data_IF_994775391365
#
_entry.id   IF_994775391365
#
_cell.length_a   1.000
_cell.length_b   1.000
_cell.length_c   1.000
_cell.angle_alpha   90.00
_cell.angle_beta   90.00
_cell.angle_gamma   90.00
#
_symmetry.space_group_name_H-M   'P 1'
#
loop_
_entity.id
_entity.type
_entity.pdbx_description
1 polymer ?
#
# COMPACT_ATOMS: atom_id res chain seq x y z
N UNK A 1 -14.86 13.55 -29.53
CA UNK A 1 -13.34 14.06 -29.68
C UNK A 1 -12.99 13.93 -27.86
N UNK A 2 -11.62 12.81 -27.99
CA UNK A 2 -11.70 11.89 -26.89
C UNK A 2 -10.73 12.97 -25.54
N UNK A 3 -11.23 12.72 -24.46
CA UNK A 3 -10.28 13.20 -23.40
C UNK A 3 -9.16 13.77 -23.48
N UNK A 4 -8.48 13.06 -24.04
CA UNK A 4 -6.82 12.89 -24.06
C UNK A 4 -6.45 14.31 -24.84
N UNK A 5 -7.51 14.83 -26.09
CA UNK A 5 -7.03 15.82 -27.02
C UNK A 5 -7.76 16.84 -26.07
N UNK A 6 -8.51 16.87 -25.37
CA UNK A 6 -8.70 18.16 -24.59
C UNK A 6 -7.53 18.63 -23.01
N UNK A 7 -6.91 17.49 -22.50
CA UNK A 7 -6.22 17.44 -21.64
C UNK A 7 -4.74 17.63 -21.95
N UNK A 8 -4.30 17.15 -23.40
CA UNK A 8 -3.44 18.05 -24.06
C UNK A 8 -3.31 19.67 -24.48
N UNK A 9 -4.56 19.93 -24.62
CA UNK A 9 -4.46 21.71 -25.23
C UNK A 9 -4.74 21.95 -23.71
N UNK A 10 -5.43 22.06 -22.62
CA UNK A 10 -5.10 22.50 -21.95
C UNK A 10 -4.04 22.55 -21.08
N UNK A 11 -3.12 21.59 -20.94
CA UNK A 11 -1.87 21.72 -20.92
C UNK A 11 -0.49 22.84 -21.64
N UNK A 12 -1.10 22.64 -22.35
CA UNK A 12 -0.23 23.88 -24.01
C UNK A 12 -0.66 25.28 -23.69
N UNK A 13 -2.17 25.61 -22.97
CA UNK A 13 -2.51 26.95 -22.43
C UNK A 13 -2.19 26.89 -21.66
N UNK A 14 -2.14 26.48 -20.37
CA UNK A 14 -1.32 26.47 -18.59
C UNK A 14 0.05 26.86 -18.89
N UNK A 15 1.14 26.12 -20.20
CA UNK A 15 2.09 26.45 -20.14
C UNK A 15 2.72 27.97 -21.09
N UNK A 16 1.88 28.27 -21.80
CA UNK A 16 1.21 29.54 -22.53
C UNK A 16 1.20 30.76 -21.16
N UNK A 17 0.37 30.71 -21.03
CA UNK A 17 0.33 31.62 -19.38
C UNK A 17 1.21 31.64 -18.54
N UNK A 18 2.02 30.17 -18.45
CA UNK A 18 2.70 30.69 -17.64
C UNK A 18 4.49 31.11 -17.81
N UNK A 19 4.45 30.64 -19.09
CA UNK A 19 5.69 31.62 -19.68
C UNK A 19 5.40 33.14 -20.36
N UNK A 20 4.25 33.66 -20.37
CA UNK A 20 3.68 35.25 -20.09
C UNK A 20 3.76 35.44 -18.57
N UNK A 21 3.98 34.88 -17.19
CA UNK A 21 4.27 35.42 -15.91
C UNK A 21 5.46 36.05 -15.76
N UNK A 22 6.70 35.45 -16.75
CA UNK A 22 8.07 36.05 -16.73
C UNK A 22 8.77 36.01 -15.39
N UNK A 23 8.56 35.29 -13.93
CA UNK A 23 8.94 34.35 -12.79
C UNK A 23 9.02 33.16 -12.90
N UNK A 24 10.26 32.35 -13.26
CA UNK A 24 11.02 31.22 -13.24
C UNK A 24 10.40 30.31 -12.32
N UNK A 25 10.48 31.01 -10.80
CA UNK A 25 10.57 30.10 -9.78
C UNK A 25 9.02 30.11 -9.60
N UNK A 26 8.34 31.56 -9.87
CA UNK A 26 6.57 30.66 -9.52
C UNK A 26 6.61 29.74 -10.71
N UNK A 27 6.68 30.21 -11.83
CA UNK A 27 6.51 28.55 -12.40
C UNK A 27 6.95 27.03 -12.85
N UNK A 28 8.12 27.23 -12.25
CA UNK A 28 8.58 25.98 -11.72
C UNK A 28 7.25 25.09 -10.33
N UNK A 29 6.76 26.18 -9.25
CA UNK A 29 6.10 26.21 -8.27
C UNK A 29 4.64 25.36 -8.87
N UNK A 30 4.26 26.45 -10.03
CA UNK A 30 3.12 25.85 -10.34
C UNK A 30 3.24 24.80 -11.73
N UNK A 31 4.11 24.57 -12.27
CA UNK A 31 4.12 23.62 -13.04
C UNK A 31 3.77 22.02 -12.45
N UNK A 32 5.08 22.37 -10.93
CA UNK A 32 4.81 21.17 -10.13
C UNK A 32 3.25 20.97 -9.28
N UNK A 33 3.00 22.26 -9.44
CA UNK A 33 1.00 22.13 -9.27
C UNK A 33 0.58 21.48 -10.07
N UNK A 34 0.31 21.50 -11.31
CA UNK A 34 -0.16 21.80 -12.35
C UNK A 34 0.04 19.90 -12.90
N UNK A 35 1.51 19.60 -12.23
CA UNK A 35 1.96 17.82 -12.74
C UNK A 35 1.38 16.94 -11.88
N UNK A 36 1.10 17.72 -10.41
CA UNK A 36 0.55 17.00 -9.14
C UNK A 36 -0.90 16.85 -9.34
N UNK A 37 -1.89 18.00 -9.80
CA UNK A 37 -2.74 17.86 -10.06
C UNK A 37 -3.51 17.10 -11.18
N UNK A 38 -2.48 17.11 -12.53
CA UNK A 38 -2.73 15.99 -13.41
C UNK A 38 -2.36 14.85 -13.29
N UNK A 39 -1.59 14.27 -12.37
CA UNK A 39 -1.38 12.92 -11.73
C UNK A 39 -2.65 12.48 -11.00
N UNK A 40 -2.96 13.39 -9.59
CA UNK A 40 -4.00 13.39 -9.32
C UNK A 40 -5.73 12.70 -9.92
N UNK A 41 -6.02 13.96 -10.71
CA UNK A 41 -6.72 13.37 -11.62
C UNK A 41 -6.83 12.28 -12.81
N UNK A 42 -5.79 12.03 -13.12
CA UNK A 42 -5.65 10.59 -14.09
C UNK A 42 -5.60 9.54 -12.95
N UNK A 43 -4.92 9.67 -12.01
CA UNK A 43 -4.90 8.88 -10.81
C UNK A 43 -6.88 8.64 -10.64
N UNK A 44 -7.22 9.75 -10.86
CA UNK A 44 -8.89 9.55 -10.49
C UNK A 44 -9.84 8.87 -11.38
N UNK A 45 -9.60 9.16 -12.82
CA UNK A 45 -10.46 9.00 -13.51
C UNK A 45 -9.77 7.86 -15.09
N UNK A 46 -8.28 7.33 -14.88
CA UNK A 46 -7.47 6.91 -15.81
C UNK A 46 -8.14 5.35 -16.05
N UNK A 47 -8.95 5.14 -15.53
CA UNK A 47 -9.40 3.37 -15.52
C UNK A 47 -11.05 4.00 -15.13
N UNK A 48 -11.50 4.65 -16.06
CA UNK A 48 -13.35 3.94 -16.07
C UNK A 48 -13.07 3.59 -17.41
N UNK A 49 -13.14 2.13 -16.97
CA UNK A 49 -13.51 1.41 -18.48
C UNK A 49 -14.60 1.55 -19.14
N UNK A 50 -14.63 1.33 -20.45
CA UNK A 50 -15.56 1.91 -21.27
C UNK A 50 -16.90 1.57 -21.39
N UNK A 51 -17.04 0.47 -20.51
CA UNK A 51 -18.43 -0.74 -20.35
C UNK A 51 -18.05 -1.04 -19.50
N UNK A 52 -19.31 -0.09 -18.79
CA UNK A 52 -20.52 -0.69 -18.12
C UNK A 52 -21.64 0.14 -18.15
N UNK A 53 -23.20 0.27 -18.53
CA UNK A 53 -24.69 1.04 -18.51
C UNK A 53 -25.17 0.39 -17.45
N UNK A 54 -25.32 1.69 -16.98
CA UNK A 54 -26.80 2.01 -16.61
C UNK A 54 -26.87 1.11 -14.43
N UNK A 55 -26.18 2.13 -13.65
CA UNK A 55 -26.31 2.36 -12.49
C UNK A 55 -25.27 3.36 -11.90
N UNK A 56 -25.17 4.90 -12.06
CA UNK A 56 -24.78 5.60 -11.09
C UNK A 56 -25.39 5.99 -9.87
N UNK A 57 -25.78 5.89 -9.16
CA UNK A 57 -25.71 6.29 -7.82
C UNK A 57 -24.42 7.33 -7.37
N UNK A 58 -24.68 8.56 -8.42
CA UNK A 58 -23.47 9.47 -8.20
C UNK A 58 -23.60 9.78 -6.46
N UNK A 59 -22.68 8.90 -6.07
CA UNK A 59 -22.26 9.89 -4.85
C UNK A 59 -21.33 10.25 -5.69
N UNK A 60 -22.00 12.03 -5.56
CA UNK A 60 -21.23 13.24 -5.38
C UNK A 60 -19.79 13.63 -4.39
N UNK A 61 -18.64 12.56 -4.47
CA UNK A 61 -17.51 12.85 -3.61
C UNK A 61 -17.01 14.06 -4.44
N UNK A 62 -17.94 15.20 -3.84
CA UNK A 62 -17.01 16.47 -4.12
C UNK A 62 -15.45 16.86 -4.74
N UNK A 63 -15.15 17.01 -5.68
CA UNK A 63 -14.32 17.41 -6.28
C UNK A 63 -12.78 18.24 -5.77
N UNK A 64 -12.32 18.16 -4.40
CA UNK A 64 -11.37 19.18 -4.13
C UNK A 64 -10.02 19.21 -4.58
N UNK A 65 -9.63 20.20 -5.36
CA UNK A 65 -8.22 19.60 -5.27
C UNK A 65 -7.79 20.52 -4.46
N UNK A 66 -6.20 19.41 -4.13
CA UNK A 66 -5.23 20.33 -2.72
C UNK A 66 -4.91 21.70 -3.41
N UNK A 67 -4.69 22.05 -1.54
CA UNK A 67 -4.46 23.39 -2.05
C UNK A 67 -2.75 23.66 -1.71
N UNK A 68 -2.39 25.01 -1.80
CA UNK A 68 -0.78 24.79 -1.61
C UNK A 68 -0.57 24.45 -0.06
N UNK A 69 -0.77 24.47 0.30
CA UNK A 69 -0.70 23.93 2.33
C UNK A 69 -0.71 22.71 2.32
N UNK A 70 -2.29 21.99 1.57
CA UNK A 70 -1.74 20.12 1.36
C UNK A 70 -0.63 19.85 0.62
N UNK A 71 0.24 20.62 -0.49
CA UNK A 71 1.26 20.37 -0.92
C UNK A 71 2.62 20.56 -0.30
N UNK A 72 2.45 21.72 0.84
CA UNK A 72 3.71 21.96 1.68
C UNK A 72 3.67 20.95 2.62
N UNK A 73 2.61 20.24 3.67
CA UNK A 73 2.35 19.42 4.22
C UNK A 73 2.60 18.00 3.68
N UNK A 74 1.79 17.98 2.89
CA UNK A 74 2.23 16.60 1.83
C UNK A 74 4.42 16.07 1.97
N UNK A 75 4.66 17.22 1.15
CA UNK A 75 6.03 17.42 1.28
C UNK A 75 6.61 17.58 2.24
N UNK A 76 6.71 18.23 3.78
CA UNK A 76 7.07 18.11 4.69
C UNK A 76 6.71 16.55 4.93
N UNK A 77 5.94 15.75 5.54
CA UNK A 77 5.38 14.29 5.10
C UNK A 77 6.27 13.56 4.87
N UNK A 78 6.56 13.40 3.38
CA UNK A 78 7.55 12.68 2.37
C UNK A 78 8.46 12.83 3.07
N UNK A 79 9.26 13.89 3.61
CA UNK A 79 10.62 14.24 4.29
C UNK A 79 10.60 13.40 5.46
N UNK A 80 9.98 13.23 6.42
CA UNK A 80 10.14 12.67 7.48
C UNK A 80 10.14 11.18 7.43
N UNK A 81 8.75 10.73 6.38
CA UNK A 81 9.22 9.08 6.22
C UNK A 81 9.95 8.80 5.20
N UNK A 82 11.45 9.88 4.63
CA UNK A 82 12.54 9.42 3.95
C UNK A 82 13.31 9.28 5.30
N UNK A 83 13.02 10.64 6.26
CA UNK A 83 14.22 9.97 7.28
C UNK A 83 13.73 8.92 8.04
N UNK A 84 12.56 8.00 8.35
CA UNK A 84 12.34 7.13 9.07
C UNK A 84 12.82 6.29 8.39
N UNK A 85 12.88 6.11 7.39
CA UNK A 85 12.91 5.17 5.82
C UNK A 85 14.47 4.82 5.74
N UNK A 86 14.90 6.30 6.54
CA UNK A 86 16.75 5.74 6.36
C UNK A 86 17.04 5.27 7.76
N UNK A 87 16.76 6.08 8.85
CA UNK A 87 16.73 5.53 10.28
C UNK A 87 16.73 3.93 10.66
N UNK A 88 15.43 3.60 9.21
CA UNK A 88 15.18 1.68 9.60
C UNK A 88 16.16 1.23 8.64
N UNK A 89 17.11 1.66 7.61
CA UNK A 89 17.89 1.11 6.34
C UNK A 89 18.98 0.57 7.55
N UNK A 90 19.24 1.94 8.66
CA UNK A 90 20.87 1.38 9.61
C UNK A 90 20.36 -0.19 10.19
N UNK A 91 19.41 -0.26 10.40
CA UNK A 91 18.66 -1.48 11.41
C UNK A 91 18.32 -2.80 10.99
N UNK A 92 18.01 -2.73 10.06
CA UNK A 92 17.90 -3.99 9.09
C UNK A 92 18.52 -4.38 7.66
N UNK A 93 18.85 -5.51 7.32
CA UNK A 93 20.00 -6.00 6.39
C UNK A 93 19.45 -6.12 5.12
N UNK A 94 20.59 -4.71 4.77
CA UNK A 94 20.62 -4.31 3.21
C UNK A 94 20.10 -4.49 2.17
N UNK A 95 19.51 -3.98 1.53
CA UNK A 95 18.48 -4.55 0.56
C UNK A 95 17.38 -5.22 0.54
N UNK A 96 17.43 -6.49 1.52
CA UNK A 96 16.29 -7.24 1.44
C UNK A 96 14.91 -6.72 2.50
N UNK A 97 15.76 -6.37 3.69
CA UNK A 97 14.83 -5.70 4.71
C UNK A 97 14.21 -7.44 5.37
N UNK A 98 14.59 -8.01 5.28
CA UNK A 98 14.00 -9.60 5.68
C UNK A 98 14.91 -9.56 7.17
N UNK A 99 14.27 -9.68 8.25
CA UNK A 99 15.34 -9.64 9.63
C UNK A 99 15.20 -11.83 9.68
N UNK A 100 16.27 -12.01 10.29
CA UNK A 100 16.52 -13.25 10.76
C UNK A 100 15.39 -14.37 11.44
N UNK A 101 14.37 -13.17 12.24
CA UNK A 101 13.35 -13.56 12.94
C UNK A 101 12.24 -13.27 12.05
N UNK A 102 12.16 -13.05 11.19
CA UNK A 102 11.32 -13.38 10.03
C UNK A 102 11.06 -14.32 9.12
N UNK A 103 10.06 -15.46 9.58
CA UNK A 103 9.88 -16.88 8.53
C UNK A 103 8.75 -16.34 7.39
N UNK A 104 9.63 -15.08 6.73
CA UNK A 104 8.85 -15.26 5.08
C UNK A 104 9.02 -16.76 4.50
N UNK A 105 8.11 -17.12 3.99
CA UNK A 105 7.62 -18.10 2.90
C UNK A 105 7.03 -18.11 1.88
N UNK A 106 7.91 -18.41 0.48
CA UNK A 106 7.53 -18.16 -0.80
C UNK A 106 6.16 -18.98 -0.77
N UNK A 107 4.90 -18.78 -1.47
CA UNK A 107 3.90 -19.22 -1.89
C UNK A 107 4.07 -20.43 -2.74
N UNK A 108 5.07 -20.77 -4.26
CA UNK A 108 5.28 -22.26 -4.77
C UNK A 108 5.95 -23.03 -3.98
N UNK A 109 6.90 -22.49 -3.37
CA UNK A 109 7.43 -23.96 -1.86
C UNK A 109 6.67 -24.53 -1.21
N UNK A 110 5.66 -23.90 -0.98
CA UNK A 110 4.85 -24.32 0.46
C UNK A 110 3.84 -24.87 0.24
N UNK A 111 4.01 -26.65 0.74
CA UNK A 111 2.62 -27.65 0.56
C UNK A 111 1.64 -27.16 0.70
N UNK A 112 0.61 -27.72 0.08
CA UNK A 112 -1.04 -27.19 0.54
C UNK A 112 -1.08 -25.63 0.17
N UNK A 113 -0.32 -24.52 0.36
CA UNK A 113 -0.73 -23.37 -0.12
C UNK A 113 -1.13 -23.59 -1.63
N UNK A 114 -2.25 -23.65 -2.56
CA UNK A 114 -2.77 -22.95 -3.75
C UNK A 114 -2.39 -21.77 -3.68
N UNK A 115 -1.37 -21.08 -4.47
CA UNK A 115 -1.37 -19.75 -4.97
C UNK A 115 -2.44 -19.71 -5.43
N UNK A 116 -3.67 -19.75 -5.30
CA UNK A 116 -4.99 -18.92 -5.97
C UNK A 116 -4.38 -17.65 -6.58
N UNK A 117 -3.44 -17.23 -6.48
CA UNK A 117 -2.77 -15.72 -7.09
C UNK A 117 -2.14 -16.32 -8.56
N UNK A 118 -2.73 -16.46 -9.32
CA UNK A 118 -2.22 -16.58 -10.72
C UNK A 118 -0.28 -16.09 -11.26
N UNK A 119 -0.67 -15.05 -10.11
CA UNK A 119 0.32 -13.90 -10.81
C UNK A 119 1.64 -14.65 -9.33
N UNK A 120 1.57 -15.34 -8.62
CA UNK A 120 2.43 -15.52 -7.03
C UNK A 120 2.76 -16.79 -7.52
N UNK A 121 1.80 -17.57 -8.27
CA UNK A 121 2.36 -18.99 -8.30
C UNK A 121 3.62 -19.58 -8.30
N UNK A 122 4.38 -18.62 -9.36
CA UNK A 122 5.70 -19.35 -9.74
C UNK A 122 6.83 -18.53 -8.79
N UNK A 123 6.43 -18.40 -8.21
CA UNK A 123 7.49 -17.29 -7.17
C UNK A 123 8.25 -18.07 -6.11
N UNK A 124 9.77 -18.28 -6.46
CA UNK A 124 10.52 -19.04 -5.14
C UNK A 124 11.66 -18.10 -4.64
N UNK A 125 12.61 -19.31 -3.63
CA UNK A 125 13.55 -18.26 -3.38
C UNK A 125 14.77 -17.57 -4.30
N UNK A 126 14.99 -18.43 -5.66
CA UNK A 126 15.65 -18.75 -6.26
C UNK A 126 15.42 -17.75 -7.48
N UNK A 127 14.18 -17.13 -8.03
CA UNK A 127 13.56 -16.29 -9.12
C UNK A 127 12.76 -14.77 -8.60
N UNK A 128 12.87 -14.75 -6.91
CA UNK A 128 12.59 -13.45 -6.47
C UNK A 128 13.35 -13.30 -5.65
N UNK A 129 13.75 -11.87 -5.32
CA UNK A 129 14.48 -10.76 -4.10
C UNK A 129 13.18 -9.97 -3.70
N UNK A 130 13.17 -9.65 -2.26
CA UNK A 130 12.52 -9.33 -1.49
C UNK A 130 13.03 -7.96 -1.48
N UNK A 131 12.41 -6.70 -1.86
CA UNK A 131 12.43 -5.46 -1.55
C UNK A 131 11.33 -4.29 -0.90
N UNK A 132 12.21 -3.99 0.05
CA UNK A 132 10.88 -3.46 0.98
C UNK A 132 10.52 -1.89 0.04
N UNK A 133 9.53 -1.93 -0.57
CA UNK A 133 8.80 -0.63 -1.20
C UNK A 133 8.69 0.56 -0.11
N UNK A 134 8.35 0.82 1.31
CA UNK A 134 8.79 2.06 2.03
C UNK A 134 9.75 2.63 2.75
N UNK A 135 11.09 1.29 2.48
CA UNK A 135 12.70 1.78 2.34
C UNK A 135 13.36 1.48 1.25
N UNK A 136 12.86 1.66 -0.36
CA UNK A 136 13.88 1.49 -0.96
C UNK A 136 12.34 2.10 -2.27
N UNK A 137 12.57 3.17 -2.62
CA UNK A 137 12.18 3.77 -4.08
C UNK A 137 12.26 2.91 -5.24
N UNK A 138 11.78 3.71 -6.59
CA UNK A 138 12.06 2.74 -7.65
C UNK A 138 13.63 3.62 -7.53
N UNK A 139 14.00 4.37 -7.84
CA UNK A 139 15.30 5.49 -8.04
C UNK A 139 16.04 4.46 -7.48
N UNK A 140 16.09 4.13 -5.84
CA UNK A 140 16.81 3.54 -4.88
C UNK A 140 17.19 2.38 -5.68
N UNK A 141 16.25 1.53 -5.99
CA UNK A 141 16.96 -0.09 -6.36
C UNK A 141 17.52 -0.19 -7.81
N UNK A 142 16.86 1.39 -8.62
CA UNK A 142 17.78 1.24 -10.17
C UNK A 142 18.91 1.51 -9.50
N UNK A 143 19.72 2.40 -8.73
CA UNK A 143 20.99 2.74 -8.46
C UNK A 143 21.71 1.43 -7.50
N UNK A 144 20.70 0.53 -6.44
CA UNK A 144 21.61 -0.27 -6.47
C UNK A 144 22.15 -1.31 -7.01
N UNK A 145 21.06 -1.84 -7.97
CA UNK A 145 21.28 -2.68 -8.98
C UNK A 145 22.57 -1.95 -10.15
N UNK A 146 22.76 -0.54 -10.54
CA UNK A 146 24.04 -0.04 -11.37
C UNK A 146 24.87 -0.43 -10.55
N UNK A 147 24.80 -0.11 -8.64
CA UNK A 147 26.15 0.08 -8.19
C UNK A 147 26.66 -1.89 -8.07
N UNK A 148 25.79 -2.68 -8.83
CA UNK A 148 26.15 -4.54 -8.19
C UNK A 148 26.05 -4.88 -6.82
N UNK A 149 24.96 -4.11 -6.13
CA UNK A 149 24.29 -4.27 -4.95
C UNK A 149 22.97 -4.90 -4.99
N UNK A 150 22.57 -5.20 -6.02
CA UNK A 150 20.83 -5.82 -6.06
C UNK A 150 21.32 -6.86 -7.41
N UNK A 151 21.21 -8.08 -7.81
CA UNK A 151 21.10 -8.03 -9.25
C UNK A 151 19.59 -8.30 -10.12
N UNK A 152 19.80 -7.88 -10.70
CA UNK A 152 18.42 -7.89 -11.78
C UNK A 152 18.04 -8.77 -12.47
N UNK A 153 18.99 -9.52 -12.40
CA UNK A 153 18.97 -11.25 -13.55
C UNK A 153 19.04 -12.50 -12.80
N UNK A 154 18.65 -13.28 -12.62
CA UNK A 154 19.11 -14.73 -12.47
C UNK A 154 19.88 -15.54 -13.33
N UNK A 155 20.73 -16.61 -12.87
CA UNK A 155 20.94 -17.57 -14.34
C UNK A 155 19.88 -18.98 -14.04
N UNK A 156 19.36 -19.09 -15.22
CA UNK A 156 18.64 -20.41 -15.12
C UNK A 156 19.06 -21.71 -15.50
N UNK A 157 20.42 -22.11 -16.07
CA UNK A 157 21.04 -22.66 -16.16
C UNK A 157 22.80 -22.65 -15.95
N UNK A 158 23.27 -21.90 -14.59
CA UNK A 158 24.41 -22.39 -14.39
C UNK A 158 25.60 -21.77 -14.58
N UNK A 159 26.50 -21.06 -14.75
CA UNK A 159 27.76 -19.87 -15.19
C UNK A 159 27.96 -19.74 -16.47
N UNK A 160 26.59 -19.36 -17.46
CA UNK A 160 26.76 -19.04 -18.43
C UNK A 160 25.74 -17.42 -18.75
N UNK A 161 26.40 -16.41 -18.97
CA UNK A 161 25.44 -15.00 -19.42
C UNK A 161 24.52 -15.54 -20.05
N UNK A 162 24.15 -16.45 -20.84
CA UNK A 162 23.51 -16.71 -22.01
C UNK A 162 22.07 -17.41 -21.71
N UNK A 163 22.22 -17.82 -20.46
CA UNK A 163 20.64 -18.18 -19.73
C UNK A 163 20.46 -17.10 -18.67
N UNK A 164 19.69 -16.11 -18.65
CA UNK A 164 19.73 -15.62 -17.75
C UNK A 164 18.31 -14.56 -17.86
N UNK A 165 17.12 -14.73 -16.85
CA UNK A 165 16.08 -14.36 -16.83
C UNK A 165 15.90 -13.12 -15.38
N UNK A 166 14.95 -12.26 -15.92
CA UNK A 166 14.62 -11.07 -14.95
C UNK A 166 14.48 -11.54 -13.63
N UNK A 167 14.88 -11.30 -12.31
CA UNK A 167 14.71 -11.16 -10.86
C UNK A 167 13.01 -10.77 -10.56
N UNK A 168 12.37 -11.61 -9.87
CA UNK A 168 10.92 -11.11 -9.70
C UNK A 168 11.38 -10.36 -8.42
N UNK A 169 11.51 -8.48 -8.28
CA UNK A 169 11.03 -7.95 -7.26
C UNK A 169 9.97 -7.92 -6.19
N UNK A 170 9.52 -8.07 -5.31
CA UNK A 170 8.48 -8.13 -3.99
C UNK A 170 8.71 -7.39 -3.42
N UNK A 171 7.73 -6.53 -2.92
CA UNK A 171 7.58 -5.79 -1.40
C UNK A 171 6.07 -6.40 -0.60
N UNK A 172 6.57 -6.46 0.57
CA UNK A 172 5.56 -6.85 1.93
C UNK A 172 4.82 -5.50 2.44
N UNK A 173 5.47 -4.11 1.91
CA UNK A 173 5.71 -2.91 2.55
C UNK A 173 4.80 -2.53 1.29
N UNK A 174 3.89 -1.25 2.20
CA UNK A 174 3.12 -0.06 1.17
C UNK A 174 4.37 0.73 0.42
N UNK A 175 4.53 1.32 -0.19
CA UNK A 175 5.50 2.41 -0.87
C UNK A 175 4.98 3.90 0.15
N UNK A 176 5.51 4.90 0.20
CA UNK A 176 5.14 6.45 0.55
C UNK A 176 4.06 6.61 -0.67
N UNK A 177 4.32 6.20 -1.22
CA UNK A 177 3.26 7.36 -2.52
C UNK A 177 1.96 6.08 -2.69
N UNK A 178 2.48 5.16 -2.49
CA UNK A 178 0.95 4.05 -2.03
C UNK A 178 -0.04 4.63 -0.77
N UNK A 179 1.10 4.64 0.23
CA UNK A 179 0.61 4.69 1.45
C UNK A 179 -0.28 6.75 1.74
N UNK A 180 0.28 7.45 0.90
CA UNK A 180 -0.52 8.90 0.74
C UNK A 180 -1.41 8.76 0.02
N UNK A 181 -1.51 7.92 -1.22
CA UNK A 181 -2.40 7.77 -2.25
C UNK A 181 -3.55 7.40 -1.26
N UNK A 182 -3.22 6.41 -0.48
CA UNK A 182 -4.53 5.69 0.08
C UNK A 182 -5.11 6.87 1.10
N UNK A 183 -4.32 7.74 2.04
CA UNK A 183 -4.66 8.23 3.20
C UNK A 183 -5.00 9.80 2.71
N UNK A 184 -4.43 10.16 1.89
CA UNK A 184 -4.80 11.78 1.34
C UNK A 184 -5.99 11.93 0.25
N UNK A 185 -6.54 10.55 -0.23
CA UNK A 185 -7.39 10.52 -1.19
C UNK A 185 -8.71 9.98 -0.22
N UNK A 186 -8.69 9.27 0.52
CA UNK A 186 -9.86 8.38 1.26
C UNK A 186 -10.20 9.07 2.41
N UNK A 187 -9.34 9.47 3.24
CA UNK A 187 -8.99 9.16 4.33
C UNK A 187 -8.68 10.81 5.22
N UNK A 188 -8.31 11.16 4.48
CA UNK A 188 -7.34 12.82 4.63
C UNK A 188 -7.87 13.46 5.85
N UNK A 189 -9.05 13.83 6.34
CA UNK A 189 -9.67 14.48 7.41
C UNK A 189 -10.62 13.50 8.26
N UNK A 190 -9.97 12.02 7.96
CA UNK A 190 -10.79 11.19 8.78
C UNK A 190 -10.48 11.33 10.76
N UNK A 191 -11.56 11.14 11.27
CA UNK A 191 -11.00 11.14 13.07
C UNK A 191 -11.29 10.05 13.38
N UNK A 192 -11.54 8.66 12.51
CA UNK A 192 -11.61 7.26 12.92
C UNK A 192 -9.98 6.78 13.04
N UNK A 193 -10.22 5.72 14.23
CA UNK A 193 -9.61 5.04 14.67
C UNK A 193 -8.79 4.23 13.36
N UNK A 194 -7.65 4.27 13.52
CA UNK A 194 -7.21 3.35 12.44
C UNK A 194 -6.28 1.76 13.43
N UNK A 195 -6.74 0.89 12.98
CA UNK A 195 -5.69 -0.46 12.71
C UNK A 195 -4.84 -0.82 11.73
N UNK A 196 -3.94 -0.92 11.69
CA UNK A 196 -2.95 -2.13 11.19
C UNK A 196 -2.50 -2.85 11.34
N UNK A 197 -2.84 -4.00 10.62
CA UNK A 197 -2.39 -5.90 11.02
C UNK A 197 -1.62 -6.17 10.08
N UNK A 198 -0.43 -6.54 10.73
CA UNK A 198 0.84 -7.22 9.95
C UNK A 198 1.75 -5.24 9.56
N UNK A 199 2.17 -4.80 10.89
CA UNK A 199 2.50 -3.41 10.18
C UNK A 199 4.27 -3.50 9.75
N UNK A 200 4.99 -4.50 9.67
CA UNK A 200 6.18 -4.84 9.68
C UNK A 200 6.98 -3.50 9.63
N UNK A 201 7.23 -2.75 9.14
CA UNK A 201 8.78 -1.48 8.70
C UNK A 201 7.73 -0.64 9.69
N UNK A 202 6.43 -0.47 9.21
CA UNK A 202 5.76 0.63 10.08
C UNK A 202 4.87 1.99 8.78
N UNK A 203 5.27 1.20 7.71
CA UNK A 203 4.99 1.94 6.61
C UNK A 203 3.43 2.80 6.66
N UNK A 204 2.82 1.85 6.98
CA UNK A 204 0.80 2.49 7.03
C UNK A 204 0.96 3.35 8.15
N UNK A 205 1.81 2.62 9.47
CA UNK A 205 1.40 3.58 10.73
C UNK A 205 2.08 5.02 11.14
N UNK A 206 3.16 5.20 10.35
CA UNK A 206 4.20 6.56 10.33
C UNK A 206 3.33 7.36 9.24
N UNK A 207 2.65 6.73 7.89
CA UNK A 207 1.64 7.38 6.81
C UNK A 207 0.84 7.97 7.20
N UNK A 208 -0.49 7.06 7.92
CA UNK A 208 -1.76 7.91 8.47
C UNK A 208 -1.71 8.72 9.47
N UNK A 209 -0.18 8.72 10.04
CA UNK A 209 0.03 9.93 11.40
C UNK A 209 -0.12 11.28 10.52
N UNK A 210 1.13 11.13 9.42
CA UNK A 210 1.46 12.07 8.66
C UNK A 210 -0.17 13.04 7.66
N UNK A 211 -0.94 11.79 7.22
CA UNK A 211 -1.60 11.97 6.00
C UNK A 211 -3.24 11.99 6.61
N UNK A 212 -3.39 11.86 7.68
CA UNK A 212 -4.79 11.69 8.34
C UNK A 212 -4.76 12.76 9.81
N UNK A 213 -5.79 12.83 10.53
CA UNK A 213 -6.39 13.51 11.79
C UNK A 213 -6.77 12.60 12.30
N UNK A 214 -6.30 10.74 12.53
CA UNK A 214 -6.99 9.65 13.10
C UNK A 214 -6.24 10.10 14.67
N UNK A 215 -6.78 10.41 15.82
CA UNK A 215 -5.99 10.62 17.28
C UNK A 215 -5.76 9.24 17.35
N UNK A 216 -6.13 8.48 16.72
CA UNK A 216 -5.17 7.06 17.60
C UNK A 216 -5.68 5.97 16.23
N UNK A 217 -4.31 5.50 15.98
CA UNK A 217 -3.62 4.53 15.13
C UNK A 217 -2.49 3.42 15.71
N UNK A 218 -3.24 2.19 15.70
CA UNK A 218 -2.33 1.24 16.25
C UNK A 218 -2.19 0.10 15.20
N UNK A 219 -1.03 -0.44 15.56
CA UNK A 219 -0.21 -1.21 14.43
C UNK A 219 -0.17 -2.49 15.64
N UNK A 220 -0.20 -4.00 14.89
CA UNK A 220 -0.42 -5.24 15.40
C UNK A 220 0.88 -5.93 14.30
N UNK A 221 1.95 -6.12 15.16
CA UNK A 221 2.75 -7.18 14.15
C UNK A 221 3.27 -8.32 14.99
N UNK A 222 3.45 -9.44 14.31
CA UNK A 222 3.53 -10.90 14.71
C UNK A 222 4.61 -10.85 15.44
N UNK A 223 5.67 -10.34 14.22
CA UNK A 223 7.40 -10.38 14.95
C UNK A 223 7.95 -9.23 15.31
N UNK A 224 8.09 -10.14 16.58
CA UNK A 224 8.87 -9.00 18.33
C UNK A 224 9.92 -7.83 17.35
N UNK A 225 11.01 -8.18 16.65
CA UNK A 225 11.94 -7.34 16.36
C UNK A 225 11.23 -5.97 15.26
N UNK A 226 10.49 -6.62 14.65
CA UNK A 226 9.77 -5.15 13.52
C UNK A 226 8.70 -4.45 15.00
N UNK A 227 7.95 -4.96 15.31
CA UNK A 227 7.22 -4.50 16.46
C UNK A 227 8.34 -3.68 17.22
N UNK A 228 9.16 -4.15 18.46
CA UNK A 228 10.37 -3.16 18.69
C UNK A 228 10.75 -1.71 17.98
N UNK A 229 11.16 -2.68 16.71
CA UNK A 229 11.77 -1.57 15.76
C UNK A 229 10.98 -0.43 15.36
N UNK A 230 9.76 -0.46 15.38
CA UNK A 230 8.43 0.33 15.32
C UNK A 230 8.41 1.11 16.12
N UNK A 231 8.30 0.83 17.43
CA UNK A 231 8.37 0.79 18.71
C UNK A 231 9.41 2.44 18.93
N UNK A 232 10.24 2.24 18.48
CA UNK A 232 11.63 2.89 18.78
C UNK A 232 11.26 3.88 17.29
N UNK A 233 11.20 3.93 16.14
CA UNK A 233 10.79 4.77 15.60
C UNK A 233 9.61 6.10 16.08
N UNK A 234 8.61 5.22 16.35
CA UNK A 234 7.66 5.78 17.07
C UNK A 234 8.16 7.08 18.40
N UNK A 235 8.98 6.13 19.10
CA UNK A 235 9.63 7.12 19.82
C UNK A 235 10.29 8.54 19.43
N UNK A 236 11.31 7.78 18.28
CA UNK A 236 12.42 8.65 17.93
C UNK A 236 11.89 10.23 16.86
N UNK A 237 10.55 10.24 16.40
CA UNK A 237 9.68 10.68 15.89
C UNK A 237 8.92 11.37 16.53
N UNK A 238 8.80 11.24 17.67
CA UNK A 238 7.39 11.96 18.59
C UNK A 238 6.33 11.34 18.29
N UNK A 239 6.06 10.06 17.56
CA UNK A 239 4.84 10.13 17.36
C UNK A 239 3.60 8.86 18.35
N UNK A 240 4.34 9.19 19.67
CA UNK A 240 4.20 7.95 20.66
C UNK A 240 2.37 8.44 20.85
N UNK A 241 2.03 9.83 20.72
CA UNK A 241 0.80 10.58 20.85
C UNK A 241 -0.39 9.80 20.33
N UNK A 242 -0.16 9.16 19.26
CA UNK A 242 -0.96 9.00 18.11
C UNK A 242 -0.95 7.50 17.58
N UNK A 243 0.51 7.02 17.82
CA UNK A 243 0.86 5.21 17.29
C UNK A 243 1.15 4.78 18.90
N UNK A 244 0.34 3.95 18.84
CA UNK A 244 0.79 2.43 19.33
C UNK A 244 0.73 1.20 18.86
N UNK A 245 1.63 0.26 19.04
CA UNK A 245 2.57 -0.69 18.57
C UNK A 245 2.25 -2.25 19.21
N UNK A 246 1.77 -3.05 18.70
CA UNK A 246 1.09 -4.43 19.75
C UNK A 246 2.15 -5.62 19.02
N UNK A 247 3.30 -6.44 19.49
CA UNK A 247 3.92 -7.36 19.45
C UNK A 247 3.16 -8.92 20.04
N UNK A 248 2.56 -9.49 18.84
CA UNK A 248 2.14 -10.81 18.67
C UNK A 248 0.86 -11.02 17.67
N UNK A 249 -0.27 -12.39 17.85
CA UNK A 249 -0.95 -12.59 17.21
C UNK A 249 -1.61 -11.62 17.21
N UNK A 250 -2.58 -11.53 15.89
CA UNK A 250 -3.64 -11.00 16.00
C UNK A 250 -5.23 -11.22 17.13
N UNK A 251 -5.08 -12.55 16.88
CA UNK A 251 -5.80 -12.98 17.56
C UNK A 251 -5.75 -12.89 19.63
N UNK A 252 -4.83 -12.04 19.93
CA UNK A 252 -4.82 -12.58 21.30
C UNK A 252 -5.11 -10.86 21.57
N UNK A 253 -5.13 -9.89 20.63
CA UNK A 253 -5.50 -8.86 20.87
C UNK A 253 -7.17 -8.33 20.01
N UNK A 254 -7.66 -8.92 20.70
CA UNK A 254 -9.59 -9.12 21.02
C UNK A 254 -9.79 -7.45 21.14
N UNK A 255 -9.53 -6.80 22.38
CA UNK A 255 -10.28 -5.72 22.96
C UNK A 255 -9.60 -4.59 21.63
N UNK A 256 -8.52 -4.39 21.02
CA UNK A 256 -7.50 -4.27 19.88
C UNK A 256 -8.68 -4.05 19.02
N UNK A 257 -9.19 -4.99 18.40
CA UNK A 257 -9.69 -5.69 17.29
C UNK A 257 -11.12 -4.83 17.18
N UNK A 258 -11.82 -5.43 18.04
CA UNK A 258 -12.98 -5.08 18.29
C UNK A 258 -12.97 -2.91 18.58
N UNK A 259 -12.27 -2.62 19.12
CA UNK A 259 -12.13 -0.97 19.35
C UNK A 259 -12.21 -0.57 17.83
N UNK A 260 -11.36 -0.97 17.06
CA UNK A 260 -11.13 -0.34 15.94
C UNK A 260 -11.95 -0.38 14.22
N UNK A 261 -13.34 0.65 15.11
CA UNK A 261 -14.54 0.56 14.99
C UNK A 261 -14.66 1.52 13.42
N UNK A 262 -13.19 2.25 12.81
CA UNK A 262 -12.77 3.36 12.19
C UNK A 262 -12.43 2.41 10.67
N UNK A 263 -11.11 2.10 10.64
CA UNK A 263 -10.15 1.54 9.42
C UNK A 263 -9.44 0.30 10.12
N UNK A 264 -9.90 -1.03 9.30
CA UNK A 264 -8.69 -2.08 9.69
C UNK A 264 -8.06 -1.75 7.64
N UNK A 265 -6.58 -2.02 8.00
CA UNK A 265 -5.92 -1.82 6.62
C UNK A 265 -4.72 -3.49 6.93
N UNK A 266 -4.62 -3.95 5.73
CA UNK A 266 -4.40 -5.30 5.83
C UNK A 266 -3.60 -5.28 4.50
N UNK A 267 -2.12 -4.88 4.65
CA UNK A 267 -1.24 -5.01 3.77
C UNK A 267 -0.50 -6.36 3.27
N UNK A 268 -0.78 -7.42 2.44
CA UNK A 268 0.56 -8.32 2.52
C UNK A 268 1.09 -9.41 3.65
N UNK A 269 -0.42 -9.51 4.46
CA UNK A 269 -0.44 -9.81 5.67
C UNK A 269 0.06 -11.64 6.01
N UNK A 270 -0.61 -12.09 4.71
CA UNK A 270 -0.80 -13.79 5.31
C UNK A 270 -0.53 -14.56 4.50
N UNK A 271 -0.13 -14.24 2.72
CA UNK A 271 0.03 -15.10 1.90
C UNK A 271 1.16 -15.53 2.45
N UNK A 272 2.35 -14.69 3.01
CA UNK A 272 3.75 -15.27 2.68
C UNK A 272 4.55 -15.65 4.20
N UNK A 273 3.54 -15.30 5.02
CA UNK A 273 3.54 -15.50 6.66
C UNK A 273 2.70 -16.90 7.30
N UNK A 274 1.51 -17.04 6.39
CA UNK A 274 0.75 -18.50 7.06
C UNK A 274 -0.10 -19.24 5.84
N UNK A 275 0.02 -20.72 6.42
CA UNK A 275 -0.55 -21.65 5.42
C UNK A 275 -1.93 -21.61 5.44
N UNK A 276 -2.68 -21.97 4.00
CA UNK A 276 -4.00 -21.92 3.65
C UNK A 276 -5.09 -22.07 5.41
N UNK A 277 -4.51 -23.18 5.77
CA UNK A 277 -4.98 -23.79 7.30
C UNK A 277 -5.38 -22.59 8.29
N UNK A 278 -3.95 -21.95 8.66
CA UNK A 278 -3.98 -20.75 9.22
C UNK A 278 -4.25 -19.72 8.88
N UNK A 279 -4.49 -19.23 7.53
CA UNK A 279 -4.74 -17.60 7.06
C UNK A 279 -6.63 -18.11 7.52
N UNK A 280 -7.00 -19.47 7.19
CA UNK A 280 -8.93 -20.16 7.51
C UNK A 280 -8.89 -19.33 8.80
N UNK A 281 -7.64 -19.79 9.58
CA UNK A 281 -8.35 -19.25 11.32
C UNK A 281 -8.18 -18.46 11.67
N UNK A 282 -7.48 -17.51 11.41
CA UNK A 282 -6.95 -15.81 11.47
C UNK A 282 -8.25 -14.97 10.91
N UNK A 283 -9.03 -15.36 9.86
CA UNK A 283 -9.86 -14.72 9.05
C UNK A 283 -11.26 -15.18 9.93
N UNK A 284 -11.10 -16.17 10.07
CA UNK A 284 -12.52 -16.77 10.95
C UNK A 284 -12.54 -15.98 12.14
N UNK A 285 -11.39 -16.03 12.95
CA UNK A 285 -11.63 -14.94 13.92
C UNK A 285 -11.55 -14.07 13.62
N UNK A 286 -11.20 -13.02 12.79
CA UNK A 286 -11.45 -11.57 12.56
C UNK A 286 -12.51 -11.65 12.28
N UNK A 287 -13.49 -12.14 11.38
CA UNK A 287 -14.98 -11.92 11.25
C UNK A 287 -15.91 -12.02 11.94
N UNK A 288 -15.39 -12.44 13.15
CA UNK A 288 -16.21 -12.49 14.72
C UNK A 288 -16.31 -11.10 15.28
N UNK A 289 -15.14 -10.81 15.31
CA UNK A 289 -14.56 -9.33 16.32
C UNK A 289 -14.42 -8.07 15.63
N UNK A 290 -14.34 -8.12 14.17
CA UNK A 290 -14.13 -6.76 13.58
C UNK A 290 -15.45 -6.17 13.72
N UNK A 291 -15.45 -4.94 14.20
CA UNK A 291 -16.44 -4.11 14.00
C UNK A 291 -16.31 -2.51 12.97
N UNK A 292 -14.71 -2.79 12.49
CA UNK A 292 -14.21 -1.41 11.22
C UNK A 292 -15.62 -1.40 10.67
N UNK A 293 -15.65 0.04 9.77
CA UNK A 293 -16.35 0.81 9.43
C UNK A 293 -15.91 0.33 7.72
N UNK A 294 -14.56 0.15 7.68
CA UNK A 294 -13.67 0.33 6.18
C UNK A 294 -12.56 -0.40 6.17
N UNK A 295 -12.63 -1.82 5.41
CA UNK A 295 -11.43 -2.45 5.40
C UNK A 295 -11.14 -2.64 4.27
N UNK A 296 -9.24 -2.38 4.07
CA UNK A 296 -8.22 -2.17 3.22
C UNK A 296 -7.82 -3.33 3.02
N UNK A 297 -7.57 -3.94 1.91
CA UNK A 297 -6.36 -5.16 1.78
C UNK A 297 -5.88 -4.95 0.64
N UNK A 298 -4.83 -5.54 0.74
CA UNK A 298 -3.73 -6.17 -0.46
C UNK A 298 -3.32 -7.06 0.04
N UNK A 299 -3.33 -8.32 -0.62
CA UNK A 299 -4.22 -8.57 -1.92
C UNK A 299 -5.88 -8.09 -1.74
N UNK A 300 -6.99 -8.52 -2.78
CA UNK A 300 -8.27 -8.23 -2.44
C UNK A 300 -8.73 -8.95 -1.72
N UNK A 301 -9.80 -9.09 -0.83
CA UNK A 301 -10.94 -10.27 -0.06
C UNK A 301 -11.24 -11.26 -0.61
N UNK A 302 -11.39 -10.75 -1.76
CA UNK A 302 -12.02 -12.07 -2.55
C UNK A 302 -11.24 -13.16 -2.62
N UNK A 303 -9.95 -12.98 -3.42
CA UNK A 303 -9.16 -13.88 -3.40
C UNK A 303 -8.19 -14.35 -2.45
N UNK A 304 -8.01 -13.61 -1.26
CA UNK A 304 -7.93 -14.35 -0.07
C UNK A 304 -8.76 -15.04 0.70
N UNK A 305 -9.49 -14.98 0.48
CA UNK A 305 -11.32 -15.71 1.22
C UNK A 305 -11.44 -16.77 0.22
N UNK A 306 -11.38 -16.81 -1.28
CA UNK A 306 -11.50 -17.83 -2.18
C UNK A 306 -10.60 -18.67 -1.61
N UNK A 307 -9.36 -18.63 -1.22
CA UNK A 307 -8.34 -19.29 -0.72
C UNK A 307 -8.61 -19.98 0.18
N UNK A 308 -9.19 -19.26 0.97
CA UNK A 308 -9.19 -19.59 2.41
C UNK A 308 -11.13 -20.78 2.54
N UNK A 309 -11.54 -20.13 1.38
CA UNK A 309 -12.75 -21.34 1.10
C UNK A 309 -13.98 -20.60 2.40
N UNK A 310 -13.80 -18.84 2.38
CA UNK A 310 -14.61 -18.33 3.23
C UNK A 310 -15.33 -17.24 2.18
N UNK A 311 -15.46 -17.71 0.45
CA UNK A 311 -16.06 -16.66 -0.68
C UNK A 311 -17.95 -16.81 -0.52
N UNK A 312 -18.37 -17.36 0.22
CA UNK A 312 -19.93 -17.47 0.44
C UNK A 312 -20.25 -15.64 1.48
N UNK A 313 -19.14 -15.60 2.29
CA UNK A 313 -19.23 -14.48 3.01
C UNK A 313 -19.24 -13.23 2.70
N UNK A 314 -18.47 -13.20 1.22
CA UNK A 314 -18.36 -11.43 0.95
C UNK A 314 -19.51 -10.93 0.99
N UNK A 315 -20.70 -11.29 0.41
CA UNK A 315 -21.77 -10.53 -0.08
C UNK A 315 -22.58 -10.33 0.77
N UNK A 316 -22.60 -10.94 2.04
CA UNK A 316 -23.12 -10.22 3.30
C UNK A 316 -22.59 -9.41 4.13
N UNK A 317 -21.29 -9.21 4.63
CA UNK A 317 -20.91 -8.69 5.56
C UNK A 317 -20.35 -7.05 5.01
N UNK A 318 -19.60 -7.20 3.83
CA UNK A 318 -19.06 -6.05 3.39
C UNK A 318 -19.58 -5.73 1.60
N UNK A 319 -19.73 -4.11 1.17
CA UNK A 319 -20.32 -4.05 0.14
C UNK A 319 -18.72 -3.40 -0.47
N UNK A 320 -18.09 -3.98 -1.97
CA UNK A 320 -16.83 -3.16 -2.23
C UNK A 320 -17.03 -1.80 -2.66
N UNK A 321 -15.91 -1.05 -2.45
CA UNK A 321 -16.30 0.49 -2.81
C UNK A 321 -15.65 0.32 -4.12
N UNK A 322 -16.10 0.53 -5.56
CA UNK A 322 -16.31 0.50 -6.20
C UNK A 322 -15.31 1.55 -6.77
N UNK A 323 -14.19 1.37 -6.49
CA UNK A 323 -12.58 2.42 -7.11
C UNK A 323 -11.23 1.29 -6.88
N UNK A 324 -11.44 0.52 -7.83
CA UNK A 324 -9.86 -0.50 -7.98
C UNK A 324 -9.06 0.66 -7.96
N UNK A 325 -8.18 0.96 -7.25
CA UNK A 325 -6.80 1.90 -7.52
C UNK A 325 -5.45 1.35 -7.59
N UNK A 326 -5.31 1.54 -9.15
CA UNK A 326 -4.08 1.09 -9.59
C UNK A 326 -2.85 2.11 -9.65
N UNK A 327 -2.26 1.73 -8.25
CA UNK A 327 -0.93 2.36 -8.01
C UNK A 327 0.17 2.19 -8.66
N UNK A 328 1.25 3.36 -8.88
CA UNK A 328 1.86 3.55 -10.19
C UNK A 328 3.23 2.81 -9.06
N UNK A 329 3.73 1.85 -10.28
CA UNK A 329 4.72 0.93 -10.07
C UNK A 329 5.96 0.86 -8.97
N UNK A 330 5.80 0.30 -8.22
CA UNK A 330 7.08 -0.39 -7.25
C UNK A 330 7.23 -1.94 -7.10
N UNK A 331 8.58 -1.65 -7.68
CA UNK A 331 8.54 -3.14 -8.08
C UNK A 331 8.04 -4.47 -8.65
N UNK A 332 7.84 -4.53 -9.07
CA UNK A 332 7.18 -6.27 -10.00
C UNK A 332 7.59 -5.60 -11.55
N UNK A 333 8.10 -7.49 -11.97
CA UNK A 333 8.37 -7.85 -13.19
C UNK A 333 7.20 -8.36 -13.62
N UNK A 334 5.94 -8.08 -12.84
CA UNK A 334 4.83 -8.37 -14.09
C UNK A 334 3.96 -6.85 -14.13
N UNK A 335 3.67 -6.74 -14.99
CA UNK A 335 2.66 -5.07 -15.92
C UNK A 335 1.55 -5.45 -15.13
N UNK A 336 1.88 -5.01 -13.64
CA UNK A 336 0.29 -5.65 -12.59
C UNK A 336 0.41 -4.28 -12.14
N UNK A 337 -0.92 -3.88 -12.02
CA UNK A 337 -1.59 -2.56 -11.44
C UNK A 337 -1.07 -2.71 -9.86
N UNK A 338 -0.50 -2.11 -8.88
CA UNK A 338 -1.09 -2.10 -7.24
C UNK A 338 -2.21 -1.75 -7.17
N UNK A 339 -3.23 -2.74 -6.81
CA UNK A 339 -4.45 -3.25 -6.72
C UNK A 339 -4.71 -2.74 -5.03
N UNK A 340 -5.26 -1.61 -4.66
CA UNK A 340 -5.48 -1.73 -3.20
C UNK A 340 -7.52 -1.54 -3.13
N UNK A 341 -7.42 -3.00 -2.52
CA UNK A 341 -9.20 -3.50 -2.48
C UNK A 341 -9.44 -2.69 -1.08
N UNK A 342 -10.60 -1.95 -1.37
CA UNK A 342 -11.46 -1.24 -0.45
C UNK A 342 -13.13 -1.51 -0.41
N UNK A 343 -13.15 -1.67 1.62
CA UNK A 343 -14.41 -2.27 1.66
C UNK A 343 -15.60 -1.39 2.60
N UNK A 344 -16.93 -1.20 2.67
CA UNK A 344 -17.24 -0.71 3.16
C UNK A 344 -18.16 -1.84 4.08
N UNK A 345 -17.95 -2.10 5.73
CA UNK A 345 -19.29 -2.89 6.36
C UNK A 345 -20.78 -2.40 6.08
N UNK A 346 -21.00 -3.76 5.90
CA UNK A 346 -22.77 -3.58 5.86
C UNK A 346 -23.67 -3.57 7.19
N UNK A 347 -24.55 -2.54 7.55
CA UNK A 347 -25.18 -2.37 8.39
C UNK A 347 -26.02 -3.79 8.71
N UNK A 348 -26.04 -4.27 9.32
CA UNK A 348 -27.24 -5.34 10.17
C UNK A 348 -28.56 -4.73 10.24
N UNK A 349 -29.19 -4.59 8.44
CA UNK A 349 -30.25 -4.34 8.28
C UNK A 349 -30.65 -3.89 6.84
N UNK A 350 -29.81 -3.61 6.28
CA UNK A 350 -29.62 -3.28 4.30
C UNK A 350 -29.81 -4.89 3.43
N UNK A 351 -30.81 -5.91 3.98
CA UNK A 351 -30.98 -6.79 2.93
C UNK A 351 -31.94 -6.52 1.51
#
# INVERSE_FOLDING_TARGET
MTTATTLTSAKHQLLGLLHALGDRERCQDLLAFAADVAEHITNLYGHADEDDDDNRDDDDTDFVLPTLDDMENRAAAREELAMIAADLRESVPVVTAVLESEAVTYPAERDGVRANMDQMSDLTSKNTVHVDAFLYDDATVDDLCDEGQLARYYCTACGTAKHVEPLNFISHSLSVDNAEGLFSRYFKTTTLPILDIGSRTGALLYSAAHFTTSPTITGIELNRDWAELSQTMVKRYALVDRISVLAGDVRTFRTAVEAATGIIVMNNVFEYFADTQEQRAIWTWLLQHWSATWIVTVPALESQWRACQLDTVEPQLVKAFQRRYVLARTHTAVDGEFEVSMYRRRDAGQQ
#
